data_IF_610494233878
#
_entry.id   IF_610494233878
#
_cell.length_a   1.000
_cell.length_b   1.000
_cell.length_c   1.000
_cell.angle_alpha   90.00
_cell.angle_beta   90.00
_cell.angle_gamma   90.00
#
_symmetry.space_group_name_H-M   'P 1'
#
loop_
_entity.id
_entity.type
_entity.pdbx_description
1 polymer ?
#
# COMPACT_ATOMS: atom_id res chain seq x y z
N UNK A 1 -32.65 27.26 -39.47
CA UNK A 1 -33.33 28.58 -38.79
C UNK A 1 -31.96 29.04 -37.92
N UNK A 2 -31.73 30.05 -38.70
CA UNK A 2 -29.98 30.70 -38.30
C UNK A 2 -30.28 31.82 -37.45
N UNK A 3 -29.55 31.21 -36.15
CA UNK A 3 -29.69 31.59 -35.01
C UNK A 3 -28.92 33.28 -34.76
N UNK A 4 -29.77 34.20 -34.65
CA UNK A 4 -29.55 35.61 -34.65
C UNK A 4 -29.20 36.63 -33.42
N UNK A 5 -28.91 35.44 -32.53
CA UNK A 5 -28.55 35.53 -31.01
C UNK A 5 -27.20 35.98 -30.49
N UNK A 6 -26.24 36.31 -31.24
CA UNK A 6 -24.79 36.56 -31.28
C UNK A 6 -24.21 37.92 -31.65
N UNK A 7 -25.24 38.30 -32.68
CA UNK A 7 -25.22 39.53 -33.52
C UNK A 7 -24.74 40.69 -32.36
N UNK A 8 -24.21 41.82 -32.93
CA UNK A 8 -23.89 43.12 -32.42
C UNK A 8 -25.01 44.00 -31.57
N UNK A 9 -25.70 44.12 -30.43
CA UNK A 9 -27.15 45.38 -30.33
C UNK A 9 -26.70 46.46 -29.82
N UNK A 10 -26.89 47.41 -30.84
CA UNK A 10 -26.27 49.18 -30.94
C UNK A 10 -27.37 49.50 -30.15
N UNK A 11 -26.36 50.30 -28.79
CA UNK A 11 -27.16 50.94 -27.77
C UNK A 11 -26.69 52.89 -27.81
N UNK A 12 -27.67 53.48 -27.74
CA UNK A 12 -27.63 55.12 -27.32
C UNK A 12 -25.95 55.03 -27.91
N UNK A 13 -24.89 54.75 -26.64
CA UNK A 13 -23.85 55.38 -26.86
C UNK A 13 -22.96 54.53 -28.14
N UNK A 14 -23.10 53.34 -28.36
CA UNK A 14 -22.29 52.61 -29.38
C UNK A 14 -23.00 53.61 -31.09
N UNK A 15 -23.88 54.31 -30.96
CA UNK A 15 -24.35 54.64 -32.17
C UNK A 15 -23.37 55.93 -32.48
N UNK A 16 -22.68 56.71 -31.17
CA UNK A 16 -21.67 57.88 -31.47
C UNK A 16 -20.39 57.18 -31.76
N UNK A 17 -20.42 56.50 -31.12
CA UNK A 17 -18.72 55.41 -31.66
C UNK A 17 -18.55 54.34 -32.65
N UNK A 18 -18.78 54.92 -34.38
CA UNK A 18 -18.55 53.97 -35.09
C UNK A 18 -17.75 52.59 -34.86
N UNK A 19 -16.58 52.75 -34.41
CA UNK A 19 -15.78 51.62 -34.24
C UNK A 19 -16.17 50.60 -33.08
N UNK A 20 -17.35 50.44 -32.67
CA UNK A 20 -17.93 49.79 -31.63
C UNK A 20 -18.03 48.00 -32.12
N UNK A 21 -18.92 48.94 -33.20
CA UNK A 21 -19.37 47.32 -34.09
C UNK A 21 -17.86 46.72 -34.73
N UNK A 22 -16.99 47.31 -35.14
CA UNK A 22 -16.14 46.34 -35.31
C UNK A 22 -15.19 45.60 -34.85
N UNK A 23 -15.05 46.05 -33.30
CA UNK A 23 -14.49 45.64 -32.29
C UNK A 23 -15.39 44.61 -31.35
N UNK A 24 -16.32 44.50 -31.65
CA UNK A 24 -17.35 43.13 -31.11
C UNK A 24 -16.58 42.06 -31.39
N UNK A 25 -15.95 40.79 -30.34
CA UNK A 25 -16.13 39.49 -30.70
C UNK A 25 -17.23 38.70 -29.48
N UNK A 26 -17.92 37.95 -30.44
CA UNK A 26 -18.47 36.88 -29.60
C UNK A 26 -17.86 35.80 -29.65
N UNK A 27 -17.65 35.40 -27.98
CA UNK A 27 -16.90 34.15 -27.59
C UNK A 27 -17.91 33.19 -27.44
N UNK A 28 -18.04 31.38 -27.92
CA UNK A 28 -19.20 30.45 -27.83
C UNK A 28 -18.41 29.28 -26.73
N UNK A 29 -18.41 29.57 -25.49
CA UNK A 29 -17.74 28.16 -24.81
C UNK A 29 -18.60 26.93 -24.91
N UNK A 30 -18.48 25.95 -25.75
CA UNK A 30 -19.02 24.44 -25.63
C UNK A 30 -18.50 23.96 -24.56
N UNK A 31 -19.36 23.76 -22.93
CA UNK A 31 -19.18 23.38 -21.84
C UNK A 31 -19.44 21.71 -22.61
N UNK A 32 -17.71 20.72 -22.15
CA UNK A 32 -17.95 19.66 -22.25
C UNK A 32 -19.05 18.82 -20.73
N UNK A 33 -19.97 18.97 -20.86
CA UNK A 33 -20.86 18.31 -19.73
C UNK A 33 -19.88 17.06 -19.25
N UNK A 34 -19.65 17.11 -18.07
CA UNK A 34 -19.11 15.98 -17.64
C UNK A 34 -19.84 14.56 -17.34
N UNK A 35 -19.96 13.45 -18.30
CA UNK A 35 -20.78 12.88 -17.91
C UNK A 35 -20.93 12.81 -16.58
N UNK A 36 -22.49 12.87 -16.03
CA UNK A 36 -22.94 12.17 -14.66
C UNK A 36 -22.09 10.79 -14.97
N UNK A 37 -21.79 10.16 -14.27
CA UNK A 37 -21.61 8.38 -13.41
C UNK A 37 -22.67 8.63 -13.12
N UNK A 38 -23.51 7.51 -13.07
CA UNK A 38 -24.44 7.10 -12.54
C UNK A 38 -24.13 6.71 -11.20
N UNK A 39 -24.60 7.74 -10.13
CA UNK A 39 -24.74 7.81 -8.87
C UNK A 39 -24.49 6.58 -8.42
N UNK A 40 -23.78 6.02 -8.67
CA UNK A 40 -23.02 4.71 -7.04
C UNK A 40 -22.72 5.61 -5.82
N UNK A 41 -23.33 5.19 -4.71
CA UNK A 41 -23.20 5.57 -3.64
C UNK A 41 -21.84 5.50 -3.05
N UNK A 42 -21.26 6.48 -2.83
CA UNK A 42 -19.88 6.82 -3.49
C UNK A 42 -19.30 5.56 -1.72
N UNK A 43 -18.51 4.97 -1.96
CA UNK A 43 -17.18 3.72 -1.26
C UNK A 43 -16.59 4.85 -2.78
N UNK A 44 -15.54 5.25 -1.87
CA UNK A 44 -13.91 5.94 -2.73
C UNK A 44 -13.28 5.13 -3.19
N UNK A 45 -13.74 4.74 -4.71
CA UNK A 45 -12.99 3.73 -5.67
C UNK A 45 -12.34 4.70 -6.26
N UNK A 46 -11.42 5.52 -5.82
CA UNK A 46 -10.66 6.57 -7.06
C UNK A 46 -9.64 5.65 -7.69
N UNK A 47 -10.32 4.42 -7.87
CA UNK A 47 -9.76 3.27 -9.35
C UNK A 47 -9.05 3.93 -10.30
N UNK A 48 -8.05 5.22 -10.24
CA UNK A 48 -7.45 5.55 -11.51
C UNK A 48 -7.45 4.08 -12.37
N UNK A 49 -8.15 4.38 -13.67
CA UNK A 49 -7.22 3.06 -14.17
C UNK A 49 -6.46 3.77 -14.67
N UNK A 50 -5.11 2.88 -14.16
CA UNK A 50 -3.93 3.11 -14.32
C UNK A 50 -3.94 2.57 -15.91
N UNK A 51 -3.61 2.50 -16.57
CA UNK A 51 -3.61 2.43 -18.03
C UNK A 51 -2.73 1.38 -17.71
N UNK A 52 -3.01 0.18 -18.23
CA UNK A 52 -1.84 -1.09 -18.17
C UNK A 52 -1.06 -0.74 -19.46
N UNK A 53 0.11 0.11 -19.00
CA UNK A 53 1.49 0.26 -19.20
C UNK A 53 1.88 -1.17 -19.03
N UNK A 54 2.05 -1.56 -20.51
CA UNK A 54 2.81 -3.36 -20.45
C UNK A 54 3.67 -2.26 -20.46
N UNK A 55 4.72 -2.55 -19.54
CA UNK A 55 6.21 -2.26 -18.91
C UNK A 55 6.37 -3.89 -18.96
N UNK A 56 6.81 -4.17 -19.94
CA UNK A 56 8.00 -5.47 -20.60
C UNK A 56 9.16 -5.22 -20.10
N UNK A 57 9.63 -4.47 -18.42
CA UNK A 57 10.79 -4.56 -18.24
C UNK A 57 10.43 -5.58 -16.62
N UNK A 58 11.05 -7.06 -16.99
CA UNK A 58 10.82 -8.09 -15.98
C UNK A 58 12.17 -7.81 -14.80
N UNK A 59 12.29 -6.79 -14.29
CA UNK A 59 13.25 -6.26 -12.73
C UNK A 59 11.76 -6.81 -12.48
N UNK A 60 12.06 -7.79 -11.07
CA UNK A 60 11.34 -7.81 -9.66
C UNK A 60 11.42 -6.65 -8.74
N UNK A 61 10.63 -5.89 -8.81
CA UNK A 61 10.65 -4.55 -7.75
C UNK A 61 9.85 -4.80 -6.43
N UNK A 62 10.94 -5.08 -5.24
CA UNK A 62 10.66 -5.39 -4.07
C UNK A 62 9.61 -4.32 -3.51
N UNK A 63 9.85 -3.00 -3.65
CA UNK A 63 8.97 -2.00 -3.47
C UNK A 63 7.43 -2.20 -3.87
N UNK A 64 6.98 -2.60 -5.01
CA UNK A 64 6.18 -2.93 -5.81
C UNK A 64 5.13 -4.27 -5.16
N UNK A 65 6.57 -4.97 -5.07
CA UNK A 65 5.95 -6.27 -4.24
C UNK A 65 5.65 -6.63 -2.91
N UNK A 66 5.85 -5.60 -2.26
CA UNK A 66 5.34 -5.62 -1.07
C UNK A 66 4.56 -4.83 -0.61
N UNK A 67 3.58 -4.18 -1.72
CA UNK A 67 2.70 -3.08 -1.92
C UNK A 67 1.65 -4.01 -2.35
N UNK A 68 1.91 -4.91 -3.20
CA UNK A 68 0.78 -6.25 -3.67
C UNK A 68 0.75 -7.22 -2.90
N UNK A 69 1.55 -7.71 -1.35
CA UNK A 69 1.57 -8.28 -0.72
C UNK A 69 0.35 -7.63 0.04
N UNK A 70 0.54 -6.80 0.20
CA UNK A 70 -0.56 -5.29 1.36
C UNK A 70 -1.48 -5.60 1.15
N UNK A 71 -1.83 -5.43 -0.16
CA UNK A 71 -2.88 -5.04 -1.23
C UNK A 71 -3.61 -6.53 -1.21
N UNK A 72 -3.30 -7.65 -1.28
CA UNK A 72 -3.47 -8.77 -1.48
C UNK A 72 -4.07 -9.47 -0.02
N UNK A 73 -3.55 -9.39 1.12
CA UNK A 73 -3.99 -9.80 2.72
C UNK A 73 -4.50 -8.97 2.66
N UNK A 74 -5.08 -7.82 2.51
CA UNK A 74 -5.94 -6.69 2.66
C UNK A 74 -7.69 -7.40 2.07
N UNK A 75 -7.68 -8.40 0.66
CA UNK A 75 -8.50 -8.51 0.23
C UNK A 75 -9.50 -10.06 0.50
N UNK A 76 -8.94 -10.13 1.67
CA UNK A 76 -9.56 -11.00 3.00
C UNK A 76 -9.93 -11.02 4.09
N UNK A 77 -9.62 -9.53 4.36
CA UNK A 77 -10.10 -9.25 5.98
C UNK A 77 -11.69 -9.11 5.58
N UNK A 78 -12.42 -9.05 6.85
CA UNK A 78 -13.59 -8.45 7.20
C UNK A 78 -14.17 -6.70 6.99
N UNK A 79 -15.25 -5.90 6.44
CA UNK A 79 -15.44 -4.90 6.14
C UNK A 79 -15.02 -3.90 7.34
N UNK A 80 -14.79 -4.33 8.54
CA UNK A 80 -14.22 -3.35 9.54
C UNK A 80 -12.86 -3.24 9.08
N UNK A 81 -12.23 -4.52 9.40
CA UNK A 81 -11.06 -4.47 9.44
C UNK A 81 -10.36 -4.25 8.09
N UNK A 82 -10.93 -4.16 7.23
CA UNK A 82 -10.55 -3.47 5.55
C UNK A 82 -10.72 -2.53 5.75
N UNK A 83 -11.33 -1.63 6.44
CA UNK A 83 -11.24 -0.25 6.79
C UNK A 83 -10.10 0.67 7.54
N UNK A 84 -9.83 -0.42 8.25
CA UNK A 84 -8.46 -0.20 9.73
C UNK A 84 -7.25 -0.38 8.60
N UNK A 85 -7.33 -1.26 8.00
CA UNK A 85 -6.49 -2.02 7.25
C UNK A 85 -5.69 -0.43 5.93
N UNK A 86 -6.99 0.15 5.77
CA UNK A 86 -6.84 0.94 4.43
C UNK A 86 -6.17 2.26 5.18
N UNK A 87 -6.64 2.77 6.16
CA UNK A 87 -6.10 3.84 7.14
C UNK A 87 -5.14 3.59 7.31
N UNK A 88 -4.24 2.52 7.63
CA UNK A 88 -3.26 1.94 7.81
C UNK A 88 -2.13 2.03 7.17
N UNK A 89 -2.91 1.96 5.99
CA UNK A 89 -1.87 1.58 4.33
C UNK A 89 -1.76 3.27 4.09
N UNK A 90 -2.73 4.06 4.14
CA UNK A 90 -2.71 5.33 3.90
C UNK A 90 -1.57 6.60 4.94
N UNK A 91 -1.82 6.04 5.86
CA UNK A 91 -0.93 6.47 6.81
C UNK A 91 0.47 5.98 6.72
N UNK A 92 0.88 5.06 6.30
CA UNK A 92 2.19 4.15 5.60
C UNK A 92 2.68 5.22 4.68
N UNK A 93 1.84 5.38 3.79
CA UNK A 93 1.93 5.95 2.03
C UNK A 93 2.22 7.44 2.62
N UNK A 94 2.12 7.94 3.83
CA UNK A 94 2.09 9.56 4.05
C UNK A 94 0.72 10.12 4.48
N UNK A 95 -0.23 10.03 4.47
CA UNK A 95 -1.22 10.24 4.93
C UNK A 95 -1.51 10.76 6.28
N UNK A 96 -1.82 11.92 6.47
CA UNK A 96 -1.86 12.41 7.43
C UNK A 96 -2.82 11.57 9.09
N UNK A 97 -2.55 11.00 10.15
CA UNK A 97 -3.41 9.82 10.30
C UNK A 97 -4.60 10.65 11.04
N UNK A 98 -6.13 10.08 11.20
CA UNK A 98 -7.63 10.52 12.16
C UNK A 98 -6.75 11.29 13.59
N UNK A 99 -7.47 12.35 13.58
CA UNK A 99 -7.41 13.49 14.57
C UNK A 99 -8.21 12.14 16.29
N UNK A 100 -7.51 12.20 17.20
CA UNK A 100 -7.73 11.56 18.26
C UNK A 100 -8.74 12.19 18.92
N UNK A 101 -9.64 11.17 19.40
CA UNK A 101 -11.21 11.54 20.44
C UNK A 101 -10.74 12.65 21.16
N UNK A 102 -11.33 13.60 21.63
CA UNK A 102 -11.13 14.47 22.85
C UNK A 102 -11.49 13.97 23.89
N UNK A 103 -11.06 13.93 24.99
CA UNK A 103 -11.16 13.02 26.14
C UNK A 103 -10.36 14.06 27.79
N UNK A 104 -10.88 13.65 28.66
CA UNK A 104 -10.47 14.79 29.43
C UNK A 104 -9.20 14.04 30.26
N UNK A 105 -8.89 14.77 30.19
CA UNK A 105 -7.07 15.24 30.75
C UNK A 105 -6.82 13.96 31.65
N UNK A 106 -7.38 14.01 32.91
CA UNK A 106 -7.55 12.88 34.09
C UNK A 106 -8.00 11.74 33.15
N UNK A 107 -9.08 11.33 32.92
CA UNK A 107 -9.20 10.37 32.07
C UNK A 107 -8.06 9.09 31.36
N UNK A 108 -7.58 10.37 30.48
CA UNK A 108 -6.32 9.72 29.39
C UNK A 108 -5.03 9.87 30.10
N UNK A 109 -4.66 10.36 31.23
CA UNK A 109 -3.60 9.73 31.50
C UNK A 109 -3.80 8.34 32.58
N UNK A 110 -4.63 8.04 33.21
CA UNK A 110 -5.25 7.01 33.73
C UNK A 110 -5.42 6.01 32.54
N UNK A 111 -5.47 5.84 31.59
CA UNK A 111 -5.41 5.01 30.50
C UNK A 111 -4.22 5.29 29.97
N UNK A 112 -3.34 5.67 29.95
CA UNK A 112 -1.76 5.66 29.81
C UNK A 112 -0.97 4.67 30.67
N UNK A 113 -1.45 5.04 31.71
CA UNK A 113 -1.18 3.99 33.02
C UNK A 113 -0.94 3.07 33.16
N UNK A 114 -2.52 2.46 32.54
CA UNK A 114 -3.07 0.90 32.43
C UNK A 114 -2.11 0.53 31.38
N UNK A 115 -2.47 1.61 30.20
CA UNK A 115 -1.56 0.36 28.97
C UNK A 115 -0.13 0.45 29.15
N UNK A 116 0.66 1.29 29.69
CA UNK A 116 1.93 0.87 30.67
C UNK A 116 2.34 -0.03 31.28
N UNK A 117 1.31 -0.20 32.32
CA UNK A 117 1.46 -1.22 33.20
C UNK A 117 1.26 -2.95 32.10
N UNK A 118 -0.07 -2.82 31.83
CA UNK A 118 -0.06 -3.70 30.76
C UNK A 118 0.69 -4.18 29.96
N UNK A 119 1.53 -3.41 28.97
CA UNK A 119 2.73 -3.56 28.30
C UNK A 119 3.80 -4.52 28.90
N UNK A 120 4.24 -3.60 29.95
CA UNK A 120 5.01 -4.33 31.08
C UNK A 120 4.64 -5.74 31.37
N UNK A 121 3.87 -6.08 31.91
CA UNK A 121 2.95 -7.17 32.35
C UNK A 121 3.84 -8.28 31.39
N UNK A 122 2.75 -7.84 30.04
CA UNK A 122 3.00 -8.94 29.22
C UNK A 122 4.09 -9.18 28.49
N UNK A 123 5.12 -7.73 28.49
CA UNK A 123 7.25 -8.13 28.57
C UNK A 123 7.08 -9.16 29.32
N UNK A 124 7.15 -9.00 30.98
CA UNK A 124 7.88 -9.46 31.76
C UNK A 124 7.00 -11.19 31.48
N UNK A 125 6.16 -11.50 31.17
CA UNK A 125 5.35 -12.88 30.90
C UNK A 125 5.94 -13.83 29.83
N UNK A 126 6.50 -12.71 28.36
CA UNK A 126 7.14 -13.38 27.53
C UNK A 126 8.68 -12.82 27.41
N UNK A 127 9.29 -12.40 28.74
CA UNK A 127 10.47 -12.98 29.34
C UNK A 127 10.55 -14.03 30.19
N UNK A 128 9.52 -14.48 30.63
CA UNK A 128 9.59 -15.72 31.92
C UNK A 128 9.91 -16.69 31.27
N UNK A 129 11.28 -17.52 31.70
CA UNK A 129 11.98 -18.56 31.67
C UNK A 129 13.30 -18.11 30.32
N UNK A 130 13.30 -16.67 30.67
CA UNK A 130 14.22 -16.44 29.56
C UNK A 130 15.30 -15.31 30.37
N UNK A 131 16.40 -15.32 30.09
CA UNK A 131 17.28 -14.65 30.92
C UNK A 131 17.26 -12.98 29.90
N UNK A 132 17.84 -12.35 30.44
CA UNK A 132 18.22 -10.90 29.86
C UNK A 132 18.72 -11.25 28.77
N UNK A 133 19.61 -11.82 27.98
CA UNK A 133 19.80 -11.99 26.65
C UNK A 133 18.63 -12.86 25.87
N UNK A 134 17.56 -13.14 26.19
CA UNK A 134 16.25 -14.01 25.47
C UNK A 134 16.73 -15.52 25.22
N UNK A 135 18.08 -15.48 25.89
CA UNK A 135 18.20 -17.45 26.72
C UNK A 135 17.38 -18.19 27.28
N UNK A 136 16.47 -19.03 27.24
CA UNK A 136 15.73 -20.22 27.78
C UNK A 136 16.61 -19.94 28.91
N UNK A 137 16.00 -20.39 30.25
CA UNK A 137 16.82 -20.38 31.70
C UNK A 137 16.53 -21.72 32.08
N UNK A 138 16.11 -22.61 31.48
CA UNK A 138 15.43 -24.25 31.76
C UNK A 138 17.16 -24.64 31.41
N UNK A 139 17.98 -25.30 32.76
CA UNK A 139 18.72 -26.42 32.36
C UNK A 139 18.48 -27.64 32.09
N UNK A 140 18.04 -27.44 30.26
CA UNK A 140 17.75 -28.53 29.47
C UNK A 140 18.87 -28.68 28.89
N UNK A 141 19.48 -29.84 28.94
CA UNK A 141 20.41 -30.50 27.94
C UNK A 141 20.81 -29.81 26.68
N UNK A 142 21.43 -29.32 26.39
CA UNK A 142 21.51 -28.66 25.07
C UNK A 142 21.01 -29.30 23.95
N UNK A 143 20.07 -28.61 22.94
CA UNK A 143 19.45 -29.59 21.87
C UNK A 143 20.71 -29.39 20.76
N UNK A 144 22.23 -28.84 21.12
CA UNK A 144 23.51 -29.21 20.62
C UNK A 144 24.18 -30.32 20.83
N UNK A 145 23.22 -31.58 21.64
CA UNK A 145 23.40 -32.81 21.52
C UNK A 145 23.41 -33.11 20.58
N UNK A 146 24.68 -33.00 19.54
CA UNK A 146 25.30 -33.47 18.42
C UNK A 146 24.24 -34.26 16.92
N UNK A 147 24.21 -32.74 16.51
CA UNK A 147 24.60 -32.90 14.95
C UNK A 147 25.30 -34.05 14.31
N UNK A 148 25.38 -35.21 14.65
CA UNK A 148 26.51 -35.70 14.03
C UNK A 148 26.28 -35.41 12.64
N UNK A 149 27.47 -34.84 12.21
CA UNK A 149 27.34 -34.67 10.65
C UNK A 149 27.03 -36.14 9.62
N UNK A 150 25.30 -35.73 9.67
CA UNK A 150 24.55 -36.71 8.54
C UNK A 150 25.60 -36.26 7.05
N UNK A 151 25.80 -37.05 6.91
CA UNK A 151 26.32 -37.04 5.40
C UNK A 151 26.07 -36.88 4.38
N UNK A 152 26.19 -35.61 4.00
CA UNK A 152 26.15 -34.61 3.78
C UNK A 152 25.93 -34.18 1.80
N UNK A 153 25.83 -35.68 1.28
CA UNK A 153 26.32 -35.49 0.12
C UNK A 153 25.10 -36.69 -0.52
N UNK A 154 24.27 -36.72 -1.43
CA UNK A 154 23.55 -37.81 -2.48
C UNK A 154 24.42 -38.94 -2.42
N UNK A 155 25.64 -38.86 -3.16
CA UNK A 155 26.72 -39.78 -3.68
C UNK A 155 27.23 -40.61 -2.82
N UNK A 156 26.91 -40.51 -1.24
CA UNK A 156 27.18 -41.44 -0.08
C UNK A 156 26.33 -42.88 0.00
N UNK A 157 25.07 -42.33 -0.56
CA UNK A 157 24.18 -43.83 -0.88
C UNK A 157 24.14 -44.52 -1.29
N UNK A 158 24.50 -44.02 -2.78
CA UNK A 158 24.76 -44.98 -4.25
C UNK A 158 26.10 -44.82 -4.36
N UNK A 159 26.64 -45.21 -3.99
CA UNK A 159 28.53 -45.69 -3.72
C UNK A 159 29.52 -45.07 -4.71
N UNK A 160 31.03 -45.24 -4.29
CA UNK A 160 31.69 -44.52 -5.10
C UNK A 160 32.08 -45.32 -6.37
N UNK A 161 31.82 -45.00 -7.75
CA UNK A 161 32.47 -45.05 -8.74
C UNK A 161 33.66 -45.11 -8.93
N UNK A 162 34.01 -46.49 -8.93
CA UNK A 162 35.81 -46.60 -9.06
C UNK A 162 36.57 -46.69 -10.56
N UNK A 163 37.41 -45.39 -10.81
CA UNK A 163 37.27 -45.43 -12.38
C UNK A 163 38.30 -46.71 -12.75
N UNK A 164 37.59 -47.25 -14.20
CA UNK A 164 38.40 -48.32 -14.91
C UNK A 164 39.42 -47.40 -15.24
N UNK A 165 40.95 -48.32 -14.55
CA UNK A 165 42.10 -47.09 -15.52
C UNK A 165 41.97 -48.16 -17.14
N UNK A 166 42.33 -47.40 -17.65
CA UNK A 166 42.70 -47.83 -18.94
C UNK A 166 43.77 -48.91 -19.55
N UNK A 167 43.69 -50.31 -19.56
CA UNK A 167 44.07 -50.93 -19.73
C UNK A 167 44.62 -51.32 -21.57
N UNK A 168 45.64 -50.67 -21.91
CA UNK A 168 46.32 -50.60 -23.38
C UNK A 168 45.38 -51.62 -24.11
N UNK A 169 44.49 -50.77 -25.13
CA UNK A 169 44.94 -51.66 -26.51
C UNK A 169 45.54 -51.00 -27.94
N UNK A 170 47.04 -51.10 -28.12
CA UNK A 170 47.45 -51.23 -28.91
C UNK A 170 47.58 -52.54 -29.83
#
# INVERSE_FOLDING_TARGET
MSDSTLDFIPTRSSRLNKTSQEKFQAVVYNSHKKANAPENNTVHSNVKKVAKVASNNTSFNIKQAKHEVVRFGMSGLDPQEKEEAKVQLAIRLGAKPPKNKCKNYKQLLEERKKEKEATKARLEFQQLGKNQMGKSTAKGKGFDRKRRKQKSDLLDDYGKVKARSNLNRS
#
